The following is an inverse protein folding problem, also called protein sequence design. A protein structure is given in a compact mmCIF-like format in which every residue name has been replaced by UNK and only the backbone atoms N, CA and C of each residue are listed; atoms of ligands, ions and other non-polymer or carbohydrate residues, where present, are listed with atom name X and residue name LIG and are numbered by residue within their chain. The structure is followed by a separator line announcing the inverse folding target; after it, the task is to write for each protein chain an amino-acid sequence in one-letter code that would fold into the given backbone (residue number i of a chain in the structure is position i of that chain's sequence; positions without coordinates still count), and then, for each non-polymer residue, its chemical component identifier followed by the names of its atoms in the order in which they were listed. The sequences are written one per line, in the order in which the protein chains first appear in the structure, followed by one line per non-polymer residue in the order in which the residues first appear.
data_IF_893323374871
#
_entry.id   IF_893323374871
#
_cell.length_a   1.000
_cell.length_b   1.000
_cell.length_c   1.000
_cell.angle_alpha   90.00
_cell.angle_beta   90.00
_cell.angle_gamma   90.00
#
_symmetry.space_group_name_H-M   'P 1'
#
loop_
_entity.id
_entity.type
_entity.pdbx_description
1 polymer ?
#
# COMPACT_ATOMS: atom_id res chain seq x y z
N UNK A 1 11.84 19.08 2.94
CA UNK A 1 11.06 18.75 4.09
C UNK A 1 9.45 19.02 3.49
N UNK A 2 9.26 19.77 2.61
CA UNK A 2 8.11 20.07 1.92
C UNK A 2 7.92 19.20 0.63
N UNK A 3 8.61 19.00 -0.31
CA UNK A 3 9.24 18.04 -0.74
C UNK A 3 9.18 17.05 -0.29
N UNK A 4 9.56 15.98 0.65
CA UNK A 4 9.19 14.82 0.78
C UNK A 4 7.62 14.70 1.54
N UNK A 5 6.74 15.75 1.74
CA UNK A 5 5.33 15.82 2.79
C UNK A 5 4.56 15.70 1.66
N UNK A 6 4.96 16.71 -0.06
CA UNK A 6 3.98 16.41 -1.28
C UNK A 6 3.88 14.90 -1.76
N UNK A 7 5.06 14.06 -1.41
CA UNK A 7 5.67 13.03 -2.27
C UNK A 7 4.89 11.67 -2.14
N UNK A 8 4.88 12.04 -0.13
CA UNK A 8 4.05 10.78 0.77
C UNK A 8 2.58 11.29 -0.09
N UNK A 9 2.12 12.41 0.48
CA UNK A 9 0.88 12.82 0.12
C UNK A 9 0.12 12.01 -1.76
N UNK A 10 1.09 12.38 -2.46
CA UNK A 10 0.82 11.78 -3.79
C UNK A 10 0.99 10.25 -4.34
N UNK A 11 1.72 9.49 -3.09
CA UNK A 11 1.58 8.39 -2.92
C UNK A 11 0.72 7.69 -2.46
N UNK A 12 0.10 8.51 -1.26
CA UNK A 12 -0.98 8.44 -0.41
C UNK A 12 -2.40 8.16 -1.77
N UNK A 13 -2.63 9.16 -2.15
CA UNK A 13 -3.42 9.24 -3.45
C UNK A 13 -3.53 8.27 -4.56
N UNK A 14 -1.73 8.05 -5.15
CA UNK A 14 -2.24 7.31 -5.74
C UNK A 14 -2.48 5.89 -5.09
N UNK A 15 -1.92 5.65 -3.99
CA UNK A 15 -2.56 4.07 -3.19
C UNK A 15 -4.29 4.29 -3.31
N UNK A 16 -4.90 5.14 -2.99
CA UNK A 16 -6.20 5.58 -2.51
C UNK A 16 -7.08 4.90 -4.19
N UNK A 17 -6.22 5.93 -5.24
CA UNK A 17 -7.20 5.61 -6.58
C UNK A 17 -7.00 4.27 -7.13
N UNK A 18 -5.56 3.44 -6.71
CA UNK A 18 -5.49 1.71 -7.37
C UNK A 18 -6.25 1.08 -6.14
N UNK A 19 -6.75 1.46 -5.10
CA UNK A 19 -7.62 0.69 -4.22
C UNK A 19 -9.11 0.85 -4.30
N UNK A 20 -9.42 2.05 -5.30
CA UNK A 20 -10.66 2.43 -5.07
C UNK A 20 -11.25 1.72 -6.94
N UNK A 21 -10.21 2.14 -7.61
CA UNK A 21 -10.50 1.40 -9.05
C UNK A 21 -10.68 -0.22 -8.71
N UNK A 22 -9.41 -0.86 -7.91
CA UNK A 22 -9.14 -2.03 -7.84
C UNK A 22 -11.14 -2.60 -7.09
N UNK A 23 -11.47 -1.90 -5.68
CA UNK A 23 -12.89 -1.93 -5.77
C UNK A 23 -14.04 -2.15 -6.25
N UNK A 24 -13.99 -0.61 -7.32
CA UNK A 24 -14.69 -0.22 -8.25
C UNK A 24 -14.87 -1.80 -9.45
N UNK A 25 -13.76 -2.32 -9.76
CA UNK A 25 -13.77 -3.50 -10.69
C UNK A 25 -13.83 -5.07 -10.11
N UNK A 26 -14.37 -4.88 -8.79
CA UNK A 26 -14.55 -6.07 -7.94
C UNK A 26 -16.36 -5.75 -7.41
N UNK A 27 -17.10 -4.37 -7.83
CA UNK A 27 -18.14 -4.19 -7.24
C UNK A 27 -19.08 -5.30 -7.58
N UNK A 28 -18.90 -6.11 -9.38
CA UNK A 28 -19.93 -6.93 -10.30
C UNK A 28 -19.65 -7.94 -9.66
N UNK A 29 -18.63 -8.66 -8.81
CA UNK A 29 -18.55 -9.91 -8.32
C UNK A 29 -18.66 -10.05 -6.44
N UNK A 30 -18.17 -8.96 -5.93
CA UNK A 30 -18.16 -9.11 -4.40
C UNK A 30 -18.59 -8.08 -3.65
N UNK A 31 -18.89 -8.04 -2.59
CA UNK A 31 -19.12 -6.89 -1.38
C UNK A 31 -18.02 -6.66 -1.25
N UNK A 32 -18.16 -4.90 -0.74
CA UNK A 32 -16.80 -4.45 -0.43
C UNK A 32 -16.12 -4.87 0.93
N UNK A 33 -14.80 -5.45 1.12
CA UNK A 33 -14.30 -5.29 2.01
C UNK A 33 -13.13 -4.75 2.11
N UNK A 34 -13.60 -4.05 3.47
CA UNK A 34 -12.68 -2.93 3.90
C UNK A 34 -11.25 -3.64 4.18
N UNK A 35 -10.94 -4.68 5.11
CA UNK A 35 -10.27 -5.10 4.95
C UNK A 35 -8.75 -5.31 3.93
N UNK A 36 -9.16 -6.23 3.23
CA UNK A 36 -8.81 -5.96 1.53
C UNK A 36 -8.03 -4.48 1.52
N UNK A 37 -9.02 -3.50 1.01
CA UNK A 37 -8.79 -2.40 0.63
C UNK A 37 -8.10 -1.33 1.50
N UNK A 38 -7.60 -1.49 2.88
CA UNK A 38 -6.64 -0.90 3.37
C UNK A 38 -5.56 -1.75 3.41
N UNK A 39 -5.71 -2.33 3.37
CA UNK A 39 -4.36 -3.31 3.09
C UNK A 39 -3.35 -3.08 1.56
N UNK A 40 -4.53 -2.97 0.57
CA UNK A 40 -3.84 -2.75 -0.90
C UNK A 40 -3.34 -0.78 -0.88
N UNK A 41 -4.04 0.27 0.00
CA UNK A 41 -3.66 1.39 0.46
C UNK A 41 -2.17 1.14 0.89
N UNK A 42 -2.10 0.30 2.30
CA UNK A 42 -0.57 0.40 2.46
C UNK A 42 0.37 0.36 1.81
N UNK A 43 0.25 -0.92 0.92
CA UNK A 43 1.44 -1.30 -0.05
C UNK A 43 1.46 -0.07 -1.03
N UNK A 44 0.60 0.16 -1.39
CA UNK A 44 0.34 1.27 -2.60
C UNK A 44 1.58 2.40 -1.94
N UNK A 45 1.13 3.16 -0.62
CA UNK A 45 1.34 4.53 0.21
C UNK A 45 3.04 3.95 0.44
N UNK A 46 3.57 2.82 0.58
CA UNK A 46 4.79 2.62 0.64
C UNK A 46 5.83 2.34 -0.59
N UNK A 47 5.38 1.74 -1.51
CA UNK A 47 5.94 2.56 -3.07
C UNK A 47 6.03 3.27 -3.72
N UNK A 48 4.76 4.38 -3.09
CA UNK A 48 4.53 5.46 -2.84
C UNK A 48 5.47 6.24 -2.64
N UNK A 49 6.13 6.21 -1.51
CA UNK A 49 7.01 7.11 -0.37
C UNK A 49 7.89 6.89 -0.72
N UNK A 50 8.79 5.32 -1.62
CA UNK A 50 9.93 4.87 -1.88
C UNK A 50 9.99 5.34 -3.27
N UNK A 51 9.55 5.85 -4.18
CA UNK A 51 9.28 6.36 -5.43
C UNK A 51 9.89 7.60 -5.18
N UNK A 52 9.33 8.41 -4.41
CA UNK A 52 9.44 9.78 -3.89
C UNK A 52 11.12 9.55 -3.25
N UNK A 53 11.66 8.89 -2.19
CA UNK A 53 13.09 9.19 -1.82
C UNK A 53 13.87 8.66 -2.48
N UNK A 54 13.54 7.73 -3.82
CA UNK A 54 14.32 7.26 -4.91
C UNK A 54 14.74 7.91 -5.72
N UNK A 55 13.37 8.99 -5.69
CA UNK A 55 13.34 10.07 -7.53
C UNK A 55 12.89 9.21 -8.85
N UNK A 56 12.29 7.84 -8.49
CA UNK A 56 11.55 7.01 -9.27
C UNK A 56 11.03 7.54 -9.94
N UNK A 57 9.72 7.03 -10.74
CA UNK A 57 8.50 6.55 -11.51
C UNK A 57 8.11 4.97 -10.37
N UNK A 58 6.89 5.74 -9.86
CA UNK A 58 6.22 4.85 -9.44
C UNK A 58 6.56 3.13 -9.58
N UNK A 59 6.25 2.92 -11.30
CA UNK A 59 6.54 1.54 -11.81
C UNK A 59 7.95 1.25 -11.64
N UNK A 60 9.21 1.76 -11.64
CA UNK A 60 9.97 1.38 -11.56
C UNK A 60 10.75 1.40 -10.22
N UNK A 61 10.37 2.49 -8.98
CA UNK A 61 10.11 2.06 -7.60
C UNK A 61 9.50 0.93 -7.16
N UNK A 62 8.41 0.34 -7.94
CA UNK A 62 7.77 -0.90 -7.75
C UNK A 62 8.56 -1.97 -7.78
N UNK A 63 8.82 -2.31 -9.45
CA UNK A 63 9.51 -3.37 -9.85
C UNK A 63 11.05 -3.41 -9.25
N UNK A 64 11.78 -2.24 -9.05
CA UNK A 64 13.10 -2.28 -7.58
C UNK A 64 12.87 -2.97 -6.50
N UNK A 65 11.85 -2.34 -5.97
CA UNK A 65 10.89 -3.03 -4.11
C UNK A 65 10.74 -4.47 -4.54
N UNK A 66 9.87 -5.03 -5.72
CA UNK A 66 9.95 -6.56 -6.05
C UNK A 66 11.30 -6.97 -5.78
N UNK A 67 12.02 -6.42 -7.01
CA UNK A 67 13.05 -7.28 -7.52
C UNK A 67 14.35 -7.38 -5.58
N UNK A 68 14.25 -6.33 -5.31
CA UNK A 68 14.72 -6.36 -3.73
C UNK A 68 14.27 -7.20 -2.63
N UNK A 69 13.06 -7.70 -2.76
CA UNK A 69 11.83 -8.29 -1.92
C UNK A 69 11.04 -7.34 -1.31
N UNK A 70 11.46 -6.28 -1.13
CA UNK A 70 10.80 -5.31 0.07
C UNK A 70 9.57 -5.04 -0.08
N UNK A 71 8.52 -5.67 -1.35
CA UNK A 71 7.65 -5.48 -0.78
C UNK A 71 6.99 -6.97 -0.24
N UNK A 72 8.20 -7.85 -0.30
CA UNK A 72 7.54 -9.12 -0.13
C UNK A 72 7.75 -9.41 1.54
N UNK A 73 8.58 -8.59 1.96
CA UNK A 73 8.93 -8.34 3.54
C UNK A 73 7.79 -7.48 4.27
N UNK A 74 7.74 -6.51 3.86
CA UNK A 74 6.95 -5.28 3.98
C UNK A 74 5.23 -6.25 3.94
N UNK A 75 5.17 -7.25 3.27
CA UNK A 75 3.61 -7.40 3.18
C UNK A 75 3.38 -8.72 4.48
N UNK A 76 4.56 -9.17 4.62
CA UNK A 76 5.03 -10.45 5.47
C UNK A 76 4.90 -9.86 7.20
N UNK A 77 5.20 -8.31 7.05
CA UNK A 77 5.69 -7.66 8.79
C UNK A 77 3.83 -6.87 8.87
N UNK A 78 3.55 -6.45 7.70
CA UNK A 78 1.98 -6.22 7.59
C UNK A 78 1.34 -7.51 8.16
N UNK A 79 1.17 -8.44 7.79
CA UNK A 79 0.29 -9.65 8.17
C UNK A 79 0.65 -10.14 9.73
N UNK A 80 2.08 -9.96 9.89
CA UNK A 80 2.54 -10.05 11.29
C UNK A 80 1.70 -9.18 12.50
N UNK A 81 1.62 -8.06 11.89
CA UNK A 81 1.32 -6.88 12.83
C UNK A 81 -0.57 -7.09 12.99
N UNK A 82 -0.96 -7.14 11.69
CA UNK A 82 -2.78 -7.54 11.78
C UNK A 82 -2.88 -8.50 12.14
N UNK A 83 -2.07 -9.29 12.72
CA UNK A 83 -2.74 -10.94 13.47
C UNK A 83 -2.33 -10.35 14.86
N UNK A 84 -1.57 -9.65 15.28
CA UNK A 84 -1.01 -9.23 16.73
C UNK A 84 -2.09 -8.12 16.92
N UNK A 85 -2.62 -7.33 16.26
CA UNK A 85 -3.24 -6.42 16.79
C UNK A 85 -4.80 -6.86 16.76
N UNK A 86 -5.47 -8.15 15.39
CA UNK A 86 -6.45 -8.67 15.78
C UNK A 86 -7.21 -9.44 17.36
N UNK A 87 -5.72 -10.60 17.57
CA UNK A 87 -5.34 -10.55 18.56
C UNK A 87 -5.77 -10.30 19.86
N UNK A 88 -5.58 -8.65 19.84
CA UNK A 88 -5.48 -7.72 20.98
C UNK A 88 -6.86 -7.11 21.10
N UNK A 89 -7.40 -6.71 19.87
CA UNK A 89 -8.83 -6.74 20.01
C UNK A 89 -9.83 -7.64 20.33
N UNK A 90 -9.71 -8.87 20.58
CA UNK A 90 -10.80 -9.93 20.88
C UNK A 90 -10.26 -10.19 22.33
N UNK A 91 -9.46 -9.54 23.34
CA UNK A 91 -9.12 -9.80 24.26
C UNK A 91 -10.42 -8.52 25.13
#
# INVERSE_FOLDING_TARGET
MIIIIKSILSGILAGFITAALGYAKSVTVETFDWEKFLQTLIIGGFVGACSAHLGLSFTEAYEYLFAVGAITLFEYVKKSIWRIIKKLLQK
#
